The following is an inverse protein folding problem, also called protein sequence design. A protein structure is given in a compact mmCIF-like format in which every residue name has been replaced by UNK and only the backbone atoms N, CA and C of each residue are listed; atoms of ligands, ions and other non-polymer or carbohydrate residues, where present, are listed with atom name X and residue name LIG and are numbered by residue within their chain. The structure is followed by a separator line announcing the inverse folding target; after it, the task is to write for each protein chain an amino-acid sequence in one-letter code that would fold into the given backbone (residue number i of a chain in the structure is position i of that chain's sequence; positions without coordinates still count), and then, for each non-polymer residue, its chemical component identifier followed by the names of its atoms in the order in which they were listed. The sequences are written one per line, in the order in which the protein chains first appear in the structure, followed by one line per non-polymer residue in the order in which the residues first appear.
data_IF_667460328309
#
_entry.id   IF_667460328309
#
_cell.length_a   1.000
_cell.length_b   1.000
_cell.length_c   1.000
_cell.angle_alpha   90.00
_cell.angle_beta   90.00
_cell.angle_gamma   90.00
#
_symmetry.space_group_name_H-M   'P 1'
#
loop_
_entity.id
_entity.type
_entity.pdbx_description
1 polymer ?
#
# COMPACT_ATOMS: atom_id res chain seq x y z
N UNK A 1 17.37 16.67 4.48
CA UNK A 1 16.31 15.91 4.32
C UNK A 1 16.91 14.69 4.84
N UNK A 2 15.84 13.94 5.69
CA UNK A 2 16.13 13.10 6.69
C UNK A 2 14.93 12.00 5.61
N UNK A 3 13.67 12.45 5.91
CA UNK A 3 12.69 11.93 5.23
C UNK A 3 11.76 12.50 4.25
N UNK A 4 10.80 12.22 3.41
CA UNK A 4 9.94 12.87 2.76
C UNK A 4 8.59 11.45 2.36
N UNK A 5 7.52 12.09 3.07
CA UNK A 5 6.31 11.38 3.06
C UNK A 5 5.41 12.10 2.16
N UNK A 6 4.97 11.48 0.54
CA UNK A 6 4.19 11.99 0.18
C UNK A 6 2.77 11.84 -0.24
N UNK A 7 2.02 12.48 -0.45
CA UNK A 7 0.54 12.38 -0.56
C UNK A 7 0.50 12.99 -2.44
N UNK A 8 0.11 12.40 -3.23
CA UNK A 8 -0.08 13.02 -4.45
C UNK A 8 -1.50 11.83 -5.17
N UNK A 9 -2.01 12.79 -5.54
CA UNK A 9 -3.67 12.93 -5.72
C UNK A 9 -3.82 12.80 -7.39
N UNK A 10 -4.54 11.77 -7.64
CA UNK A 10 -5.18 11.79 -9.09
C UNK A 10 -5.23 13.53 -10.25
N UNK A 11 -5.39 14.34 -9.26
CA UNK A 11 -5.69 15.98 -9.83
C UNK A 11 -4.33 16.74 -10.12
N UNK A 12 -3.53 15.60 -9.73
CA UNK A 12 -2.01 16.49 -9.93
C UNK A 12 -1.64 17.23 -8.97
N UNK A 13 -2.11 17.38 -7.55
CA UNK A 13 -1.82 17.74 -6.80
C UNK A 13 -0.61 17.15 -5.75
N UNK A 14 0.15 17.72 -5.61
CA UNK A 14 1.04 17.04 -3.99
C UNK A 14 1.73 17.95 -3.30
N UNK A 15 1.15 16.53 -1.77
CA UNK A 15 1.88 16.98 -0.74
C UNK A 15 2.88 16.72 -0.17
N UNK A 16 4.12 17.21 0.32
CA UNK A 16 4.91 16.81 0.68
C UNK A 16 5.36 17.05 1.87
N UNK A 17 5.55 16.26 3.40
CA UNK A 17 6.44 16.28 4.58
C UNK A 17 7.65 15.90 4.59
N UNK A 18 8.50 16.74 4.83
CA UNK A 18 9.53 16.96 5.14
C UNK A 18 10.32 16.70 6.21
N UNK A 19 10.96 15.99 6.60
CA UNK A 19 12.03 15.91 7.89
C UNK A 19 13.32 16.31 7.49
N UNK A 20 13.52 17.31 8.32
CA UNK A 20 14.68 18.52 8.11
C UNK A 20 15.61 18.37 9.42
N UNK A 21 16.93 18.47 8.73
CA UNK A 21 17.32 18.67 10.40
C UNK A 21 19.10 19.49 10.04
N UNK A 22 19.51 20.42 10.47
CA UNK A 22 20.66 21.09 10.18
C UNK A 22 20.27 22.47 9.23
N UNK A 23 18.65 22.88 9.01
CA UNK A 23 18.54 23.39 8.08
C UNK A 23 19.42 24.84 7.89
N UNK A 24 20.07 25.38 7.00
CA UNK A 24 20.73 26.63 6.61
C UNK A 24 19.85 27.69 6.88
N UNK A 25 19.96 28.81 7.23
CA UNK A 25 19.14 29.99 6.96
C UNK A 25 18.73 30.34 5.58
N UNK A 26 18.00 30.99 5.19
CA UNK A 26 17.61 30.91 3.91
C UNK A 26 17.60 30.09 2.69
N UNK A 27 17.47 29.10 2.69
CA UNK A 27 17.08 27.44 2.46
C UNK A 27 15.57 27.71 1.84
N UNK A 28 16.29 27.37 0.30
CA UNK A 28 14.49 26.86 -0.15
C UNK A 28 14.57 25.53 -0.83
N UNK A 29 13.81 24.93 -1.03
CA UNK A 29 13.48 23.78 -1.52
C UNK A 29 12.64 23.60 -3.10
N UNK A 30 13.61 23.19 -4.11
CA UNK A 30 13.16 23.38 -5.46
C UNK A 30 12.58 21.52 -6.14
N UNK A 31 11.10 21.70 -6.28
CA UNK A 31 10.33 20.45 -6.47
C UNK A 31 10.32 19.89 -7.75
N UNK A 32 10.98 19.20 -8.36
CA UNK A 32 10.69 18.68 -10.02
C UNK A 32 10.08 17.53 -10.30
N UNK A 33 9.22 16.99 -11.31
CA UNK A 33 8.89 15.88 -11.63
C UNK A 33 9.33 15.51 -13.00
N UNK A 34 9.34 14.29 -13.18
CA UNK A 34 9.47 13.80 -14.49
C UNK A 34 9.06 12.27 -14.52
N UNK A 35 8.59 12.07 -15.46
CA UNK A 35 8.03 10.75 -16.06
C UNK A 35 8.83 9.28 -15.59
N UNK A 36 8.79 8.67 -15.21
CA UNK A 36 9.49 7.51 -15.18
C UNK A 36 9.52 6.73 -16.65
N UNK A 37 11.14 6.33 -16.90
CA UNK A 37 11.42 6.17 -18.39
C UNK A 37 11.64 7.36 -19.27
N UNK A 38 11.52 8.24 -19.07
CA UNK A 38 11.32 10.01 -19.53
C UNK A 38 12.17 10.99 -19.26
N UNK A 39 14.06 10.71 -19.73
CA UNK A 39 15.19 11.28 -18.94
C UNK A 39 15.07 13.20 -19.60
N UNK A 40 13.97 13.52 -20.46
CA UNK A 40 13.88 14.47 -21.27
C UNK A 40 12.78 15.33 -20.97
N UNK A 41 11.69 14.35 -20.84
CA UNK A 41 10.61 15.50 -20.50
C UNK A 41 10.34 15.94 -19.16
N UNK A 42 10.34 17.09 -18.10
CA UNK A 42 9.92 17.67 -17.12
C UNK A 42 9.25 18.25 -17.10
N UNK A 43 8.07 17.98 -16.06
CA UNK A 43 7.15 19.24 -15.51
C UNK A 43 7.90 20.72 -15.07
N UNK A 44 7.16 21.80 -15.24
CA UNK A 44 7.41 22.97 -14.33
C UNK A 44 8.12 22.66 -12.58
N UNK A 45 9.19 23.27 -12.31
CA UNK A 45 9.80 22.92 -10.94
C UNK A 45 9.02 24.25 -10.22
N UNK A 46 8.71 23.59 -8.89
CA UNK A 46 8.22 24.65 -7.97
C UNK A 46 9.60 25.14 -6.60
N UNK A 47 9.15 26.00 -6.05
CA UNK A 47 10.23 26.54 -5.47
C UNK A 47 9.67 27.23 -4.23
N UNK A 48 9.98 26.98 -3.18
CA UNK A 48 9.28 27.25 -1.82
C UNK A 48 10.36 27.43 -0.88
N UNK A 49 10.11 28.90 0.05
CA UNK A 49 11.21 28.92 1.30
C UNK A 49 11.36 27.72 2.38
N UNK A 50 11.85 27.42 3.30
CA UNK A 50 12.12 27.04 4.28
C UNK A 50 11.79 27.37 5.50
N UNK A 51 11.43 27.39 7.01
CA UNK A 51 11.83 28.11 8.45
C UNK A 51 13.05 26.56 8.54
N UNK A 52 14.17 27.42 8.49
CA UNK A 52 15.02 27.05 8.98
C UNK A 52 15.05 26.56 10.28
N UNK A 53 14.36 26.51 11.39
CA UNK A 53 13.57 26.41 12.88
C UNK A 53 12.96 25.23 12.84
N UNK A 54 12.06 24.65 11.77
CA UNK A 54 11.06 23.62 12.21
C UNK A 54 11.99 22.19 11.48
N UNK A 55 11.76 21.35 12.01
CA UNK A 55 11.70 20.18 11.95
C UNK A 55 11.46 19.29 10.68
N UNK A 56 10.07 19.62 10.36
CA UNK A 56 9.03 19.12 10.28
C UNK A 56 8.30 20.38 9.32
N UNK A 57 8.06 19.95 7.81
CA UNK A 57 7.08 21.15 7.26
C UNK A 57 6.36 20.39 5.67
N UNK A 58 5.63 20.64 5.46
CA UNK A 58 4.96 20.36 4.46
C UNK A 58 4.96 21.71 3.16
N UNK A 59 5.36 20.94 2.25
CA UNK A 59 5.32 21.80 1.01
C UNK A 59 4.36 21.18 -0.21
N UNK A 60 3.77 22.33 -0.85
CA UNK A 60 2.44 21.79 -1.84
C UNK A 60 3.01 22.53 -2.88
N UNK A 61 2.47 21.63 -4.08
CA UNK A 61 2.60 22.01 -5.42
C UNK A 61 1.52 21.02 -6.42
N UNK A 62 0.88 22.18 -7.21
CA UNK A 62 0.04 21.69 -8.29
C UNK A 62 0.78 21.31 -9.39
N UNK A 63 1.20 20.13 -10.26
CA UNK A 63 1.18 19.53 -11.47
C UNK A 63 -0.07 19.08 -12.37
N UNK A 64 0.43 19.87 -13.60
CA UNK A 64 -1.02 19.83 -14.83
C UNK A 64 -0.69 18.60 -15.45
N UNK A 65 -1.84 18.29 -16.27
CA UNK A 65 -1.32 16.61 -17.34
C UNK A 65 -1.09 15.71 -16.80
N UNK A 66 -1.02 15.53 -15.47
CA UNK A 66 -0.47 14.25 -14.90
C UNK A 66 -1.41 12.99 -15.57
N UNK A 67 -1.16 11.61 -15.69
CA UNK A 67 -1.29 10.33 -15.98
C UNK A 67 -1.71 9.82 -14.25
N UNK A 68 -2.91 9.47 -14.25
CA UNK A 68 -3.07 8.93 -12.41
C UNK A 68 -1.97 7.64 -12.84
N UNK A 69 -1.46 6.92 -11.92
CA UNK A 69 -1.51 5.55 -11.30
C UNK A 69 -3.05 4.81 -11.20
N UNK A 70 -3.01 3.62 -11.87
CA UNK A 70 -3.75 2.53 -11.22
C UNK A 70 -3.33 1.16 -11.72
N UNK A 71 -3.82 0.20 -11.47
CA UNK A 71 -3.47 -1.07 -12.10
C UNK A 71 -3.42 -1.72 -13.50
N UNK A 72 -3.89 -0.62 -14.21
CA UNK A 72 -4.36 -0.84 -15.68
C UNK A 72 -3.34 0.36 -16.55
N UNK A 73 -3.36 1.33 -15.87
CA UNK A 73 -2.05 2.28 -15.79
C UNK A 73 -1.70 2.68 -14.97
N UNK A 74 -0.35 1.93 -14.86
CA UNK A 74 0.60 2.14 -13.99
C UNK A 74 1.71 3.46 -13.80
N UNK A 75 1.36 4.86 -14.21
CA UNK A 75 1.79 5.95 -14.52
C UNK A 75 2.58 6.23 -13.28
N UNK A 76 4.23 6.01 -13.54
CA UNK A 76 4.63 6.34 -12.42
C UNK A 76 5.93 7.54 -12.85
N UNK A 77 6.42 8.14 -11.63
CA UNK A 77 6.84 9.78 -11.95
C UNK A 77 8.22 9.41 -10.44
N UNK A 78 9.48 10.21 -11.13
CA UNK A 78 10.30 10.15 -9.94
C UNK A 78 10.15 11.67 -9.59
N UNK A 79 10.44 12.24 -8.68
CA UNK A 79 9.75 13.80 -7.88
C UNK A 79 11.50 13.64 -7.33
N UNK A 80 11.90 15.15 -6.89
CA UNK A 80 13.09 15.42 -7.22
C UNK A 80 12.95 16.62 -6.17
N UNK A 81 13.40 16.37 -4.89
CA UNK A 81 14.14 17.81 -3.89
C UNK A 81 15.06 17.91 -3.61
N UNK A 82 15.20 19.25 -4.27
CA UNK A 82 16.61 19.68 -4.24
C UNK A 82 16.71 20.95 -2.83
N UNK A 83 17.57 20.84 -1.72
CA UNK A 83 17.39 21.71 -1.26
C UNK A 83 18.90 22.79 -1.45
N UNK A 84 18.65 24.13 -1.93
CA UNK A 84 19.04 24.68 -2.14
C UNK A 84 19.16 26.22 -1.54
N UNK A 85 20.68 26.77 -1.28
CA UNK A 85 20.97 27.87 -0.90
C UNK A 85 21.73 28.50 -1.74
N UNK A 86 21.37 29.95 -2.19
CA UNK A 86 22.27 31.17 -2.91
C UNK A 86 21.99 30.36 -4.43
N UNK A 87 21.40 29.48 -5.07
CA UNK A 87 21.41 28.94 -6.28
C UNK A 87 22.11 27.59 -5.77
N UNK A 88 22.58 27.42 -5.33
CA UNK A 88 23.71 25.89 -4.95
C UNK A 88 22.98 25.30 -4.15
N UNK A 89 23.13 23.85 -5.03
CA UNK A 89 21.78 22.90 -4.42
C UNK A 89 23.08 22.05 -3.21
N UNK A 90 22.47 21.98 -1.76
CA UNK A 90 23.42 21.23 -0.53
C UNK A 90 22.68 20.14 -0.50
N UNK A 91 21.51 19.38 -0.82
CA UNK A 91 21.13 18.15 -0.41
C UNK A 91 20.05 17.94 -1.76
N UNK A 92 20.24 16.55 -2.14
CA UNK A 92 18.85 16.33 -3.13
C UNK A 92 18.61 14.75 -3.08
N UNK A 93 17.06 14.44 -2.44
CA UNK A 93 16.36 13.44 -2.30
C UNK A 93 15.55 13.07 -3.67
N UNK A 94 15.29 12.05 -4.30
CA UNK A 94 14.38 11.58 -5.19
C UNK A 94 13.78 10.19 -4.79
N UNK A 95 12.09 10.23 -5.16
CA UNK A 95 11.17 9.40 -4.69
C UNK A 95 10.46 8.98 -5.63
N UNK A 96 10.15 7.78 -6.40
CA UNK A 96 9.32 7.23 -7.11
C UNK A 96 8.00 7.14 -6.46
N UNK A 97 7.35 7.66 -7.52
CA UNK A 97 5.85 7.54 -6.85
C UNK A 97 4.61 7.70 -8.44
N UNK A 98 3.20 7.33 -7.71
CA UNK A 98 2.23 7.36 -8.87
C UNK A 98 0.99 8.19 -8.00
N UNK A 99 0.98 8.93 -9.19
CA UNK A 99 -0.67 9.93 -8.56
C UNK A 99 -1.95 9.31 -8.49
N UNK A 100 -2.23 9.17 -7.51
CA UNK A 100 -4.11 8.65 -6.76
C UNK A 100 -4.55 8.96 -6.21
N UNK A 101 -5.98 9.12 -6.04
CA UNK A 101 -6.64 9.75 -5.40
C UNK A 101 -7.21 8.36 -4.78
N UNK A 102 -7.68 7.54 -3.30
CA UNK A 102 -7.99 6.50 -2.75
C UNK A 102 -9.11 7.04 -1.85
N UNK A 103 -10.37 6.10 -1.91
CA UNK A 103 -11.57 6.79 -0.82
C UNK A 103 -12.18 5.27 -0.53
N UNK A 104 -12.13 4.93 0.66
CA UNK A 104 -12.48 4.21 1.45
C UNK A 104 -14.06 4.71 2.21
N UNK A 105 -15.00 3.80 1.49
CA UNK A 105 -16.47 4.19 1.56
C UNK A 105 -16.54 3.15 2.67
N UNK A 106 -17.22 3.50 4.29
CA UNK A 106 -18.01 3.09 5.09
C UNK A 106 -19.45 2.11 4.31
N UNK A 107 -20.18 1.38 4.29
CA UNK A 107 -21.51 0.54 3.45
C UNK A 107 -20.85 0.46 2.03
N UNK A 108 -20.22 1.01 1.32
CA UNK A 108 -19.86 0.83 0.72
C UNK A 108 -18.62 0.38 -0.25
N UNK A 109 -17.29 0.35 -0.37
CA UNK A 109 -16.65 -0.15 -1.20
C UNK A 109 -14.83 0.77 -0.85
N UNK A 110 -14.20 0.31 -1.87
CA UNK A 110 -13.05 1.19 -2.49
C UNK A 110 -12.77 1.81 -3.38
N UNK A 111 -12.51 3.09 -3.57
CA UNK A 111 -12.82 4.07 -4.99
C UNK A 111 -11.38 4.47 -5.13
N UNK A 112 -10.39 3.98 -6.41
CA UNK A 112 -9.49 4.32 -6.65
C UNK A 112 -9.86 5.43 -8.01
N UNK A 113 -8.96 6.64 -7.88
CA UNK A 113 -9.57 7.96 -8.98
C UNK A 113 -11.33 8.03 -9.19
N UNK A 114 -11.66 7.74 -8.12
CA UNK A 114 -13.15 7.56 -8.40
C UNK A 114 -13.94 6.54 -9.06
N UNK A 115 -12.77 5.70 -9.56
CA UNK A 115 -13.48 4.33 -9.78
C UNK A 115 -13.85 3.17 -8.63
N UNK A 116 -15.12 2.79 -8.62
CA UNK A 116 -15.42 1.68 -7.59
C UNK A 116 -14.46 0.29 -7.66
N UNK A 117 -14.21 -0.23 -7.41
CA UNK A 117 -12.64 -1.19 -7.52
C UNK A 117 -13.42 -2.82 -6.85
N UNK A 118 -13.08 -3.46 -7.52
CA UNK A 118 -13.00 -5.04 -6.48
C UNK A 118 -11.35 -5.75 -6.72
N UNK A 119 -11.01 -6.13 -5.29
CA UNK A 119 -10.03 -6.69 -5.55
C UNK A 119 -9.67 -8.51 -5.83
N UNK A 120 -9.29 -8.66 -6.46
CA UNK A 120 -8.59 -10.21 -7.32
C UNK A 120 -7.66 -10.16 -6.69
N UNK A 121 -7.29 -10.69 -5.31
CA UNK A 121 -6.29 -10.69 -4.98
C UNK A 121 -5.58 -12.45 -4.03
N UNK A 122 -4.50 -11.81 -3.64
CA UNK A 122 -3.72 -13.43 -3.23
C UNK A 122 -2.60 -13.07 -2.39
N UNK A 123 -3.07 -13.89 -1.35
CA UNK A 123 -1.94 -14.08 -0.66
C UNK A 123 -0.20 -14.31 -0.60
N UNK A 124 0.80 -13.68 -0.05
CA UNK A 124 2.48 -14.35 0.09
C UNK A 124 2.62 -13.97 0.78
N UNK A 125 3.81 -15.26 0.63
CA UNK A 125 4.76 -14.98 1.81
C UNK A 125 5.64 -14.65 0.91
N UNK A 126 6.87 -14.23 1.60
CA UNK A 126 8.76 -13.58 1.34
C UNK A 126 9.08 -14.95 1.22
N UNK A 127 8.87 -15.74 0.17
CA UNK A 127 10.08 -17.14 0.99
C UNK A 127 10.81 -18.07 -0.94
N UNK A 128 11.54 -18.73 -0.56
CA UNK A 128 12.32 -19.44 -1.23
C UNK A 128 13.01 -20.46 -1.03
N UNK A 129 12.81 -21.35 -1.59
CA UNK A 129 13.27 -23.02 -0.88
C UNK A 129 14.54 -23.48 -0.71
N UNK A 130 15.45 -22.47 -1.33
CA UNK A 130 17.29 -22.41 -1.20
C UNK A 130 18.19 -21.36 0.10
N UNK A 131 16.88 -20.29 0.05
CA UNK A 131 17.66 -19.21 0.93
C UNK A 131 16.71 -18.39 1.63
N UNK A 132 15.30 -19.32 1.98
CA UNK A 132 14.49 -19.59 3.25
C UNK A 132 13.56 -17.64 2.69
N UNK A 133 13.32 -16.48 4.10
CA UNK A 133 12.94 -15.51 3.77
C UNK A 133 14.04 -14.53 3.27
N UNK A 134 15.27 -14.92 2.44
CA UNK A 134 15.83 -13.86 2.24
C UNK A 134 15.56 -13.75 0.91
N UNK A 135 14.70 -13.19 0.06
CA UNK A 135 14.56 -13.24 -1.45
C UNK A 135 15.64 -12.45 -1.89
N UNK A 136 15.84 -12.40 -3.66
CA UNK A 136 16.22 -11.31 -3.82
C UNK A 136 15.81 -11.05 -4.90
N UNK A 137 16.38 -9.35 -5.81
CA UNK A 137 15.29 -8.71 -6.78
C UNK A 137 14.37 -9.49 -7.87
N UNK A 138 15.77 -10.38 -8.30
CA UNK A 138 14.95 -11.60 -9.72
C UNK A 138 13.84 -12.36 -9.02
N UNK A 139 13.71 -12.72 -8.01
CA UNK A 139 12.52 -13.49 -7.07
C UNK A 139 11.51 -12.87 -6.89
N UNK A 140 11.59 -11.47 -6.58
CA UNK A 140 10.77 -10.47 -6.13
C UNK A 140 9.94 -10.19 -7.17
N UNK A 141 10.35 -9.69 -8.49
CA UNK A 141 9.71 -8.94 -10.00
C UNK A 141 9.23 -10.38 -10.34
N UNK A 142 10.10 -11.68 -10.28
CA UNK A 142 9.41 -13.47 -10.92
C UNK A 142 8.16 -13.20 -10.42
N UNK A 143 7.69 -13.10 -8.79
CA UNK A 143 6.76 -13.31 -7.84
C UNK A 143 5.40 -12.72 -8.65
N UNK A 144 5.94 -11.31 -8.92
CA UNK A 144 4.73 -10.34 -9.35
C UNK A 144 4.50 -10.40 -10.43
N UNK A 145 5.20 -10.59 -11.77
CA UNK A 145 4.38 -10.57 -12.87
C UNK A 145 3.68 -11.86 -12.99
N UNK A 146 4.10 -13.21 -11.78
CA UNK A 146 3.69 -14.53 -12.17
C UNK A 146 1.76 -14.30 -11.39
N UNK A 147 1.64 -13.58 -10.89
CA UNK A 147 0.38 -12.72 -9.44
C UNK A 147 0.04 -12.14 -10.30
N UNK A 148 0.74 -11.17 -11.61
CA UNK A 148 -0.06 -10.39 -12.31
C UNK A 148 -0.81 -11.44 -13.72
N UNK A 149 0.45 -12.29 -13.96
CA UNK A 149 -0.19 -12.96 -15.01
C UNK A 149 -1.22 -14.33 -14.87
N UNK A 150 -1.72 -14.35 -13.75
CA UNK A 150 -2.73 -15.09 -13.19
C UNK A 150 -3.86 -13.69 -13.36
N UNK A 151 -3.47 -12.53 -13.92
CA UNK A 151 -5.16 -11.77 -13.60
C UNK A 151 -5.15 -11.22 -12.47
N UNK A 152 -4.21 -11.38 -11.40
CA UNK A 152 -4.47 -10.52 -10.10
C UNK A 152 -4.39 -8.94 -10.06
N UNK A 153 -4.70 -8.55 -9.26
CA UNK A 153 -4.68 -7.29 -9.47
C UNK A 153 -4.50 -6.27 -8.10
N UNK A 154 -4.15 -7.33 -6.75
CA UNK A 154 -4.16 -7.30 -5.36
C UNK A 154 -2.81 -8.62 -5.30
N UNK A 155 -2.18 -8.49 -3.57
CA UNK A 155 -1.52 -8.74 -3.00
C UNK A 155 -1.50 -8.43 -1.36
N UNK A 156 -1.71 -9.48 -1.04
CA UNK A 156 -1.52 -9.42 0.81
C UNK A 156 -0.34 -9.67 1.16
N UNK A 157 0.67 -9.53 2.28
CA UNK A 157 1.99 -9.60 2.58
C UNK A 157 1.48 -10.04 3.92
N UNK A 158 2.38 -11.00 4.96
CA UNK A 158 1.97 -10.80 6.27
C UNK A 158 2.93 -10.38 7.19
N UNK A 159 4.01 -9.73 6.53
CA UNK A 159 4.71 -8.80 6.98
C UNK A 159 5.90 -7.83 6.07
N UNK A 160 6.12 -6.50 6.20
CA UNK A 160 6.50 -5.67 5.27
C UNK A 160 7.42 -6.68 4.71
N UNK A 161 7.49 -6.45 3.08
CA UNK A 161 8.13 -7.29 2.13
C UNK A 161 9.79 -6.55 1.57
N UNK A 162 10.22 -6.67 1.28
CA UNK A 162 11.48 -6.22 0.36
C UNK A 162 11.19 -5.13 -0.63
N UNK A 163 11.63 -4.09 -0.45
CA UNK A 163 11.19 -2.87 -1.26
C UNK A 163 11.58 -2.95 -2.99
N UNK A 164 12.05 -4.31 -3.29
CA UNK A 164 12.22 -4.34 -4.88
C UNK A 164 10.59 -5.07 -4.95
N UNK A 165 10.21 -5.77 -4.06
CA UNK A 165 8.68 -6.56 -4.03
C UNK A 165 7.83 -5.15 -4.48
N UNK A 166 7.73 -4.36 -3.79
CA UNK A 166 6.98 -3.19 -3.66
C UNK A 166 6.97 -1.95 -4.94
N UNK A 167 8.40 -2.40 -5.68
CA UNK A 167 8.30 -1.57 -6.99
C UNK A 167 8.47 -1.96 -8.09
N UNK A 168 8.14 -3.35 -8.09
CA UNK A 168 7.67 -4.28 -8.79
C UNK A 168 5.73 -4.02 -8.97
N UNK A 169 5.50 -4.75 -7.89
CA UNK A 169 4.23 -4.02 -7.63
C UNK A 169 3.70 -2.73 -8.33
N UNK A 170 4.49 -1.48 -7.63
CA UNK A 170 4.35 -0.10 -8.52
C UNK A 170 3.84 -0.21 -10.07
N UNK A 171 5.00 -1.00 -10.72
CA UNK A 171 5.39 -1.30 -11.72
C UNK A 171 4.19 -1.94 -12.48
N UNK A 172 3.35 -2.84 -11.90
CA UNK A 172 3.00 -3.95 -12.89
C UNK A 172 1.17 -3.27 -12.37
N UNK A 173 1.06 -2.70 -11.48
CA UNK A 173 -0.37 -2.40 -11.39
C UNK A 173 -0.90 -2.84 -10.89
N UNK A 174 -0.20 -3.53 -9.30
CA UNK A 174 -0.61 -4.45 -7.89
C UNK A 174 -0.66 -3.21 -7.12
N UNK A 175 -2.13 -3.48 -6.36
CA UNK A 175 -2.25 -3.26 -5.39
C UNK A 175 -1.58 -3.83 -4.12
N UNK A 176 -1.17 -3.40 -3.03
CA UNK A 176 -0.51 -4.13 -1.87
C UNK A 176 -1.55 -4.04 -0.64
N UNK A 177 -1.76 -5.01 0.61
CA UNK A 177 -1.99 -4.53 1.73
C UNK A 177 -0.48 -4.70 2.43
N UNK A 178 -0.09 -3.96 2.81
CA UNK A 178 1.70 -4.09 3.73
C UNK A 178 1.15 -4.08 4.91
N UNK A 179 1.61 -5.13 5.85
CA UNK A 179 1.29 -5.70 7.04
C UNK A 179 2.49 -5.32 8.07
N UNK A 180 2.07 -5.18 9.00
CA UNK A 180 2.88 -5.13 10.47
C UNK A 180 2.55 -6.66 10.94
N UNK A 181 3.77 -7.31 10.90
CA UNK A 181 3.61 -8.85 11.45
C UNK A 181 3.07 -8.76 13.01
N UNK A 182 2.23 -10.00 13.09
CA UNK A 182 1.60 -10.41 14.55
C UNK A 182 0.63 -11.19 13.81
N UNK A 183 0.78 -12.58 15.01
CA UNK A 183 -0.04 -13.68 15.04
C UNK A 183 -0.51 -14.47 16.23
N UNK A 184 -1.59 -13.93 16.32
CA UNK A 184 -2.60 -14.20 17.45
C UNK A 184 -2.03 -13.75 18.68
N UNK A 185 -0.83 -12.89 18.66
CA UNK A 185 -0.22 -12.36 19.38
C UNK A 185 0.28 -11.18 18.78
N UNK A 186 -0.16 -9.68 19.23
CA UNK A 186 0.21 -8.41 18.75
C UNK A 186 1.44 -8.36 19.40
N UNK A 187 2.39 -7.34 18.80
CA UNK A 187 3.56 -6.44 19.44
C UNK A 187 3.02 -5.76 21.20
N UNK A 188 3.68 -5.42 21.72
CA UNK A 188 3.77 -4.27 22.64
C UNK A 188 3.80 -3.00 22.22
N UNK A 189 2.98 -2.47 22.81
CA UNK A 189 2.76 -0.67 22.50
C UNK A 189 4.17 -0.22 22.01
N UNK A 190 5.17 -0.33 22.66
CA UNK A 190 6.65 0.54 22.58
C UNK A 190 7.29 -0.26 21.16
N UNK A 191 7.56 -1.38 21.07
CA UNK A 191 7.99 -2.40 20.31
C UNK A 191 7.13 -1.57 18.83
N UNK A 192 6.20 -2.13 19.03
CA UNK A 192 5.01 -2.20 17.89
C UNK A 192 5.40 -0.68 17.37
N UNK A 193 5.07 0.84 18.20
CA UNK A 193 5.35 1.78 17.53
C UNK A 193 6.34 2.25 16.74
N UNK A 194 7.54 1.44 17.44
CA UNK A 194 9.02 1.69 16.37
C UNK A 194 9.33 1.02 15.11
N UNK A 195 8.21 -0.46 15.26
CA UNK A 195 8.25 -1.16 13.82
C UNK A 195 7.30 -0.74 13.14
N UNK A 196 6.10 0.24 13.28
CA UNK A 196 4.93 0.82 12.25
C UNK A 196 5.80 1.81 12.10
N UNK A 197 6.57 2.92 12.77
CA UNK A 197 7.59 4.03 12.03
C UNK A 197 8.48 3.39 11.07
N UNK A 198 9.10 2.39 11.05
CA UNK A 198 10.05 1.50 9.99
C UNK A 198 9.08 1.23 9.01
N UNK A 199 8.13 0.76 8.79
CA UNK A 199 7.62 0.32 8.01
C UNK A 199 6.91 1.24 7.12
N UNK A 200 6.05 2.08 7.54
CA UNK A 200 5.53 3.41 6.72
C UNK A 200 6.15 4.41 6.65
N UNK A 201 7.20 4.66 6.89
CA UNK A 201 8.38 5.85 6.74
C UNK A 201 9.35 4.64 5.52
N UNK A 202 9.20 3.85 5.58
CA UNK A 202 9.67 2.78 4.44
C UNK A 202 9.32 3.20 2.84
N UNK A 203 7.78 2.78 2.96
CA UNK A 203 6.86 1.85 2.50
C UNK A 203 5.92 3.39 1.79
N UNK A 204 5.76 4.14 2.35
CA UNK A 204 4.24 5.64 2.55
C UNK A 204 4.08 5.49 1.08
N UNK A 205 5.86 5.89 0.13
CA UNK A 205 5.80 6.70 -0.74
C UNK A 205 5.50 5.90 -2.31
N UNK A 206 5.44 4.05 -1.96
CA UNK A 206 4.79 3.40 -2.80
C UNK A 206 3.12 3.49 -3.21
N UNK A 207 2.73 4.01 -4.69
CA UNK A 207 1.62 4.11 -5.33
C UNK A 207 0.98 2.53 -5.10
N UNK A 208 1.56 1.44 -5.12
CA UNK A 208 0.95 -0.11 -4.61
C UNK A 208 0.32 0.34 -3.45
N UNK A 209 1.25 0.51 -2.59
CA UNK A 209 0.48 0.27 -0.95
C UNK A 209 -0.51 1.22 -0.54
N UNK A 210 -1.57 0.76 -0.79
CA UNK A 210 -2.75 1.17 -0.25
C UNK A 210 -3.92 0.87 0.89
N UNK A 211 -4.06 0.22 1.69
CA UNK A 211 -4.02 -0.66 3.04
C UNK A 211 -2.87 -1.16 4.11
N UNK A 212 -3.12 -0.60 5.49
CA UNK A 212 -2.37 -1.27 6.45
C UNK A 212 -2.75 -1.97 6.92
N UNK A 213 -2.29 -3.24 6.82
CA UNK A 213 -2.71 -4.28 7.98
C UNK A 213 -2.07 -4.34 9.19
N UNK A 214 -3.07 -4.35 10.07
CA UNK A 214 -1.89 -4.51 11.60
C UNK A 214 -2.43 -5.87 12.10
N UNK A 215 -1.14 -6.65 11.99
CA UNK A 215 -1.29 -8.14 12.55
C UNK A 215 -1.86 -9.12 11.66
N UNK A 216 -2.45 -10.62 12.18
CA UNK A 216 -3.06 -11.49 11.79
C UNK A 216 -3.79 -12.46 12.67
N UNK A 217 -5.28 -12.99 12.73
CA UNK A 217 -5.62 -13.69 12.83
C UNK A 217 -5.77 -13.45 14.46
N UNK A 218 -5.75 -11.96 15.51
CA UNK A 218 -5.52 -11.55 16.54
C UNK A 218 -4.19 -11.10 16.84
N UNK A 219 -3.02 -11.01 16.32
CA UNK A 219 -2.11 -10.54 15.93
C UNK A 219 -1.78 -8.88 16.20
N UNK A 220 -2.80 -8.18 16.43
CA UNK A 220 -2.76 -6.53 16.58
C UNK A 220 -2.77 -5.97 18.46
N UNK A 221 -2.85 -4.77 18.29
CA UNK A 221 -2.99 -3.97 19.25
C UNK A 221 -3.32 -2.73 19.03
N UNK A 222 -4.56 -2.38 19.75
CA UNK A 222 -5.39 -1.68 19.61
C UNK A 222 -5.00 -0.44 19.70
N UNK A 223 -4.03 0.09 20.56
CA UNK A 223 -2.70 1.31 21.17
C UNK A 223 -1.83 1.90 19.63
N UNK A 224 -1.81 0.97 18.87
CA UNK A 224 -1.26 1.24 17.91
C UNK A 224 -2.21 1.04 16.17
N UNK A 225 -3.44 1.62 16.50
CA UNK A 225 -4.42 1.79 15.03
C UNK A 225 -3.57 3.37 14.77
N UNK A 226 -3.95 4.38 16.03
CA UNK A 226 -3.67 5.33 15.21
C UNK A 226 -2.28 5.85 14.78
N UNK A 227 -1.31 5.00 15.22
CA UNK A 227 0.03 5.10 14.64
C UNK A 227 0.41 5.13 13.20
N UNK A 228 0.17 4.75 12.72
CA UNK A 228 -0.06 4.85 11.02
C UNK A 228 -0.34 6.21 10.51
N UNK A 229 -1.25 6.78 10.82
CA UNK A 229 -1.53 8.31 10.51
C UNK A 229 -0.29 8.89 10.90
N UNK A 230 0.58 9.05 11.64
CA UNK A 230 1.64 9.78 11.84
C UNK A 230 2.69 10.06 10.84
N UNK A 231 2.48 8.90 10.21
CA UNK A 231 3.56 8.54 9.36
C UNK A 231 3.05 8.79 7.72
N UNK A 232 1.83 8.91 7.69
CA UNK A 232 0.98 8.39 6.49
C UNK A 232 0.23 10.01 5.88
N UNK A 233 1.24 10.84 5.17
CA UNK A 233 -0.13 11.95 5.20
C UNK A 233 -1.18 11.97 4.02
N UNK A 234 -1.21 10.36 3.86
CA UNK A 234 -1.92 9.75 2.79
C UNK A 234 -3.49 9.69 3.45
N UNK A 235 -3.40 8.98 4.80
CA UNK A 235 -4.34 8.44 5.76
C UNK A 235 -5.05 7.38 4.92
N UNK A 236 -4.51 6.01 4.60
CA UNK A 236 -4.68 5.57 4.13
C UNK A 236 -5.20 4.12 5.65
N UNK A 237 -6.28 3.60 4.89
CA UNK A 237 -6.99 2.98 6.59
C UNK A 237 -6.32 1.86 7.15
N UNK A 238 -6.22 1.88 8.23
CA UNK A 238 -6.10 0.55 8.81
C UNK A 238 -6.90 -0.36 9.53
N UNK A 239 -6.33 -2.13 8.89
CA UNK A 239 -7.59 -3.03 9.26
C UNK A 239 -6.50 -4.17 10.16
N UNK A 240 -8.01 -4.76 10.36
CA UNK A 240 -6.92 -5.98 11.18
C UNK A 240 -7.58 -7.36 10.56
N UNK A 241 -6.72 -8.02 9.81
CA UNK A 241 -7.09 -9.22 9.39
C UNK A 241 -7.38 -10.06 10.12
N UNK A 242 -8.95 -10.84 10.00
CA UNK A 242 -9.87 -11.55 10.79
C UNK A 242 -10.53 -11.09 11.63
N UNK A 243 -10.73 -9.50 11.39
CA UNK A 243 -12.28 -8.93 12.09
C UNK A 243 -12.84 -8.43 11.52
N UNK A 244 -14.40 -8.02 12.46
CA UNK A 244 -14.86 -6.72 12.21
C UNK A 244 -14.09 -5.57 12.61
N UNK A 245 -13.83 -4.98 11.79
CA UNK A 245 -12.85 -3.05 12.39
C UNK A 245 -13.09 -2.51 11.48
N UNK A 246 -13.62 -1.17 12.01
CA UNK A 246 -13.63 0.13 11.38
C UNK A 246 -14.25 0.12 9.80
N UNK A 247 -15.73 -0.79 10.07
CA UNK A 247 -16.67 -0.52 9.13
C UNK A 247 -16.01 -2.09 8.02
N UNK A 248 -15.01 -2.67 7.92
CA UNK A 248 -14.36 -3.65 7.52
C UNK A 248 -14.70 -4.81 7.97
N UNK A 249 -15.07 -5.77 7.45
CA UNK A 249 -15.52 -7.35 7.13
C UNK A 249 -14.55 -7.76 6.76
N UNK A 250 -13.02 -9.05 7.70
CA UNK A 250 -12.07 -9.25 6.83
C UNK A 250 -12.22 -10.76 7.32
N UNK A 251 -13.16 -11.36 7.67
CA UNK A 251 -12.86 -12.54 8.01
C UNK A 251 -11.97 -13.33 7.03
N UNK A 252 -11.31 -14.47 7.49
CA UNK A 252 -10.72 -15.88 7.21
C UNK A 252 -11.82 -16.57 6.78
N UNK A 253 -11.45 -17.16 5.48
CA UNK A 253 -12.14 -18.84 4.98
C UNK A 253 -13.71 -18.75 5.23
N UNK A 254 -14.52 -17.74 4.71
CA UNK A 254 -16.06 -17.61 4.96
C UNK A 254 -16.30 -18.77 3.90
N UNK A 255 -17.29 -19.26 4.58
CA UNK A 255 -17.66 -20.36 3.86
C UNK A 255 -18.57 -19.49 2.77
N UNK A 256 -19.34 -20.40 1.57
CA UNK A 256 -20.39 -19.94 0.59
C UNK A 256 -21.53 -19.30 1.18
N UNK A 257 -22.19 -20.29 2.37
CA UNK A 257 -23.05 -19.63 2.87
C UNK A 257 -23.16 -18.63 3.75
N UNK A 258 -21.77 -18.00 4.27
CA UNK A 258 -21.51 -17.19 5.25
C UNK A 258 -21.41 -15.69 4.34
N UNK A 259 -21.37 -15.67 3.03
CA UNK A 259 -21.48 -14.71 2.51
C UNK A 259 -22.75 -13.98 2.06
N UNK A 260 -23.74 -15.19 2.20
CA UNK A 260 -25.33 -15.08 1.93
C UNK A 260 -25.89 -13.91 3.43
N UNK A 261 -25.38 -14.09 4.46
CA UNK A 261 -25.90 -14.31 5.92
C UNK A 261 -24.96 -12.54 5.73
N UNK A 262 -23.90 -12.50 5.67
CA UNK A 262 -23.39 -10.91 5.49
C UNK A 262 -24.28 -10.31 4.63
N UNK A 263 -24.45 -10.51 3.24
CA UNK A 263 -24.97 -9.34 2.48
C UNK A 263 -26.37 -8.86 2.94
N UNK A 264 -26.88 -9.54 3.92
CA UNK A 264 -28.16 -9.56 4.69
C UNK A 264 -28.39 -8.33 5.50
N UNK A 265 -27.16 -7.92 6.17
CA UNK A 265 -26.87 -7.41 7.23
C UNK A 265 -26.53 -5.96 6.71
N UNK A 266 -26.10 -5.71 6.00
CA UNK A 266 -25.53 -4.08 5.03
C UNK A 266 -24.50 -3.29 5.97
N UNK A 267 -23.80 -4.17 7.02
CA UNK A 267 -23.15 -3.31 7.63
C UNK A 267 -21.49 -2.94 7.50
N UNK A 268 -21.18 -3.85 7.42
CA UNK A 268 -20.12 -3.57 6.85
C UNK A 268 -19.57 -3.83 5.34
N UNK A 269 -18.16 -3.41 4.99
CA UNK A 269 -17.74 -3.92 3.49
C UNK A 269 -17.39 -5.24 3.43
N UNK A 270 -17.74 -6.15 2.49
CA UNK A 270 -17.24 -7.65 2.93
C UNK A 270 -15.98 -7.48 1.85
N UNK A 271 -14.95 -7.86 2.76
CA UNK A 271 -13.28 -8.16 2.25
C UNK A 271 -12.62 -9.14 2.82
N UNK A 272 -12.79 -10.32 2.53
CA UNK A 272 -12.01 -11.65 3.18
C UNK A 272 -10.43 -11.66 3.17
N UNK A 273 -9.88 -11.23 4.47
CA UNK A 273 -8.60 -11.22 3.78
C UNK A 273 -7.12 -12.45 3.42
N UNK A 274 -8.29 -13.75 3.77
CA UNK A 274 -7.88 -15.07 3.15
C UNK A 274 -9.43 -15.87 2.61
N UNK A 275 -9.16 -16.46 1.77
CA UNK A 275 -10.32 -17.57 1.25
C UNK A 275 -9.48 -18.57 0.85
N UNK A 276 -10.05 -19.74 0.66
CA UNK A 276 -10.04 -20.65 -0.27
C UNK A 276 -8.52 -21.44 0.11
N UNK A 277 -8.54 -22.19 1.39
CA UNK A 277 -6.96 -22.86 1.67
C UNK A 277 -6.86 -23.96 0.57
N UNK A 278 -6.49 -23.60 -0.28
CA UNK A 278 -6.06 -25.16 -1.06
C UNK A 278 -5.65 -26.56 -0.56
N UNK A 279 -4.77 -26.41 0.42
CA UNK A 279 -4.21 -27.89 1.33
C UNK A 279 -6.09 -28.42 2.16
N UNK A 280 -6.57 -27.23 2.78
CA UNK A 280 -7.70 -27.75 3.46
C UNK A 280 -8.85 -27.95 3.88
N UNK A 281 -9.60 -27.02 2.77
CA UNK A 281 -10.41 -27.19 2.04
C UNK A 281 -10.89 -28.04 0.92
N UNK A 282 -10.15 -29.30 0.72
CA UNK A 282 -10.55 -30.38 0.14
C UNK A 282 -10.63 -29.94 -1.71
N UNK A 283 -9.96 -29.07 -2.10
CA UNK A 283 -10.61 -28.50 -3.36
C UNK A 283 -9.72 -27.62 -4.17
N UNK A 284 -8.57 -27.59 -3.65
CA UNK A 284 -7.20 -26.64 -4.79
C UNK A 284 -7.35 -25.81 -5.52
N UNK A 285 -8.49 -24.71 -4.85
CA UNK A 285 -9.19 -23.80 -5.28
C UNK A 285 -10.70 -24.08 -6.58
N UNK A 286 -11.01 -25.51 -5.86
CA UNK A 286 -12.28 -25.90 -6.78
C UNK A 286 -13.47 -24.60 -6.13
N UNK A 287 -14.62 -24.40 -7.18
CA UNK A 287 -14.95 -23.59 -6.34
C UNK A 287 -14.76 -22.07 -6.76
N UNK A 288 -13.60 -21.55 -6.42
CA UNK A 288 -13.16 -20.54 -6.90
C UNK A 288 -14.26 -19.42 -7.73
N UNK A 289 -15.12 -19.99 -8.94
CA UNK A 289 -15.50 -18.87 -9.38
C UNK A 289 -16.82 -18.93 -9.35
N UNK A 290 -17.50 -20.28 -8.68
CA UNK A 290 -19.04 -20.01 -8.02
C UNK A 290 -19.26 -19.14 -7.08
N UNK A 291 -17.59 -18.92 -5.81
CA UNK A 291 -17.38 -18.19 -4.75
C UNK A 291 -17.48 -16.28 -5.21
N UNK A 292 -16.70 -16.50 -6.24
CA UNK A 292 -16.36 -15.05 -6.85
C UNK A 292 -17.88 -14.39 -7.01
N UNK A 293 -18.40 -15.04 -7.91
CA UNK A 293 -19.68 -15.11 -8.65
C UNK A 293 -20.66 -14.42 -7.76
N UNK A 294 -20.91 -15.43 -6.63
CA UNK A 294 -22.06 -15.41 -5.49
C UNK A 294 -21.60 -13.81 -4.79
N UNK A 295 -20.26 -13.84 -4.38
CA UNK A 295 -19.60 -12.75 -3.70
C UNK A 295 -19.96 -11.24 -4.15
N UNK A 296 -19.88 -11.97 -5.06
CA UNK A 296 -19.82 -10.51 -6.54
C UNK A 296 -21.13 -9.86 -6.54
N UNK A 297 -22.58 -10.94 -6.25
CA UNK A 297 -23.48 -10.09 -6.00
C UNK A 297 -23.90 -9.05 -5.22
N UNK A 298 -23.22 -9.10 -4.14
CA UNK A 298 -23.20 -8.01 -2.60
C UNK A 298 -22.56 -6.64 -3.40
N UNK A 299 -23.10 -5.83 -3.26
CA UNK A 299 -22.97 -4.15 -3.71
C UNK A 299 -21.26 -3.96 -2.66
N UNK A 300 -21.47 -4.62 -0.99
CA UNK A 300 -20.17 -4.53 -0.31
C UNK A 300 -19.40 -5.21 -0.44
N UNK A 301 -19.33 -6.34 -1.29
CA UNK A 301 -18.36 -7.06 -1.49
C UNK A 301 -16.92 -6.40 -2.66
N UNK A 302 -15.56 -5.80 -1.62
CA UNK A 302 -15.09 -5.48 -2.49
C UNK A 302 -13.69 -5.93 -2.84
N UNK A 303 -13.46 -7.42 -2.76
CA UNK A 303 -13.03 -8.58 -3.27
C UNK A 303 -12.25 -9.30 -2.42
N UNK A 304 -11.58 -10.16 -1.82
CA UNK A 304 -11.04 -10.96 -1.42
C UNK A 304 -9.53 -11.69 -1.49
N UNK A 305 -9.21 -12.28 -1.22
CA UNK A 305 -7.28 -12.93 -1.10
C UNK A 305 -7.24 -14.48 -1.11
N UNK A 306 -7.04 -15.03 -2.02
CA UNK A 306 -7.02 -16.05 -1.99
C UNK A 306 -5.67 -16.60 -0.89
N UNK A 307 -5.55 -17.72 -0.68
CA UNK A 307 -4.54 -18.67 0.64
C UNK A 307 -4.34 -19.47 -0.47
N UNK A 308 -2.72 -19.58 -0.99
CA UNK A 308 -1.90 -18.83 -0.55
C UNK A 308 -1.23 -18.80 -2.48
N UNK A 309 -0.60 -17.85 -2.84
CA UNK A 309 0.55 -17.97 -3.89
C UNK A 309 1.55 -19.01 -3.51
N UNK A 310 2.18 -18.84 -2.98
CA UNK A 310 3.62 -19.99 -2.36
C UNK A 310 3.57 -19.59 -0.72
N UNK A 311 3.42 -20.73 0.19
CA UNK A 311 3.37 -21.52 1.20
C UNK A 311 4.75 -21.58 1.95
N UNK A 312 5.04 -21.62 2.76
CA UNK A 312 6.22 -21.40 3.83
C UNK A 312 6.32 -22.91 4.04
N UNK A 313 6.00 -23.78 3.30
CA UNK A 313 6.19 -25.19 3.84
C UNK A 313 7.74 -25.70 3.41
N UNK A 314 8.55 -26.01 4.66
CA UNK A 314 9.95 -26.30 4.65
C UNK A 314 9.50 -27.68 4.99
N UNK A 315 9.95 -28.97 4.33
CA UNK A 315 9.95 -30.72 4.29
C UNK A 315 11.53 -30.69 4.71
#
# INVERSE_FOLDING_TARGET
IQHVAIDAKADGSLNADLELENLPKNTEVEITLTPDGQSTSRFKSFTEKLDHKAEKQRVSVQFKNIKPWSPEDPNLYWVQFDLKKNGKVLHSVNKRIGFRSLDFRKRDGIYVNGTKIKMKGINRHTFWPESGRSTSKRISVMDANLIKDMNMNAVRVHYPPDTHFLEACDSLGLFVLDELAGWQNGYDTETGRKLIKGMVERDVNHPSVIIWDQGNEGGWNDELDDDFAKYDPQNRIVIHPWADFNGWDTHHYPTFQTGVHRFGSGENVFFPTETMHGTYDNGIGAGLRDFWEHYSESPLFAGSFLWVFSDEAVL
#
